data_IF_140207849202
#
_entry.id   IF_140207849202
#
_cell.length_a   1.000
_cell.length_b   1.000
_cell.length_c   1.000
_cell.angle_alpha   90.00
_cell.angle_beta   90.00
_cell.angle_gamma   90.00
#
_symmetry.space_group_name_H-M   'P 1'
#
loop_
_entity.id
_entity.type
_entity.pdbx_description
1 polymer ?
#
# COMPACT_ATOMS: atom_id res chain seq x y z
N UNK A 1 15.39 18.32 0.04
CA UNK A 1 13.85 17.53 -0.33
C UNK A 1 13.61 16.03 0.85
N UNK A 2 12.57 16.41 1.86
CA UNK A 2 11.88 15.43 2.66
C UNK A 2 11.39 14.41 2.01
N UNK A 3 11.59 12.98 2.92
CA UNK A 3 11.02 11.94 2.52
C UNK A 3 9.96 11.49 3.49
N UNK A 4 8.33 11.15 2.86
CA UNK A 4 7.68 10.73 3.69
C UNK A 4 7.59 9.22 3.86
N UNK A 5 7.37 8.60 5.20
CA UNK A 5 7.26 7.28 5.37
C UNK A 5 5.83 7.17 5.59
N UNK A 6 5.06 5.88 4.47
CA UNK A 6 3.01 5.65 5.08
C UNK A 6 2.84 4.73 5.14
N UNK A 7 2.34 4.40 6.01
CA UNK A 7 1.23 3.10 6.32
C UNK A 7 0.37 3.04 5.74
N UNK A 8 0.26 2.10 4.35
CA UNK A 8 -1.30 2.07 4.08
C UNK A 8 -1.73 0.54 3.69
N UNK A 9 -2.72 0.75 4.40
CA UNK A 9 -3.56 -0.24 4.51
C UNK A 9 -3.90 -0.95 3.30
N UNK A 10 -3.83 -2.09 2.84
CA UNK A 10 -4.45 -2.54 1.54
C UNK A 10 -5.37 -3.88 1.93
N UNK A 11 -6.76 -3.85 1.65
CA UNK A 11 -7.73 -4.86 2.17
C UNK A 11 -8.11 -5.96 0.45
N UNK A 12 -7.42 -7.03 0.61
CA UNK A 12 -8.04 -8.05 -0.67
C UNK A 12 -9.14 -8.16 -0.77
N UNK A 13 -9.58 -8.31 -2.13
CA UNK A 13 -11.23 -8.58 -2.05
C UNK A 13 -11.90 -10.01 -1.73
N UNK A 14 -10.87 -10.97 -1.63
CA UNK A 14 -11.12 -11.97 -1.16
C UNK A 14 -10.04 -12.91 -0.35
N UNK A 15 -10.00 -13.47 0.89
CA UNK A 15 -9.12 -14.44 1.67
C UNK A 15 -8.48 -15.15 0.73
N UNK A 16 -8.82 -16.04 -0.91
CA UNK A 16 -8.19 -16.87 -1.63
C UNK A 16 -7.13 -16.00 -2.72
N UNK A 17 -7.44 -14.84 -2.76
CA UNK A 17 -6.03 -13.85 -3.26
C UNK A 17 -4.48 -14.44 -2.64
N UNK A 18 -3.64 -14.75 -3.22
CA UNK A 18 -2.47 -14.69 -3.74
C UNK A 18 -1.91 -13.65 -2.95
N UNK A 19 -1.66 -13.20 -1.43
CA UNK A 19 -0.55 -11.81 -0.86
C UNK A 19 0.56 -11.51 -1.32
N UNK A 20 1.34 -13.05 -1.95
CA UNK A 20 2.88 -13.01 -2.83
C UNK A 20 2.37 -11.81 -3.74
N UNK A 21 1.37 -12.64 -5.03
CA UNK A 21 1.18 -12.07 -6.03
C UNK A 21 0.55 -10.13 -6.11
N UNK A 22 -0.09 -10.32 -4.63
CA UNK A 22 -0.80 -8.91 -4.26
C UNK A 22 0.36 -7.95 -4.35
N UNK A 23 1.24 -8.33 -3.52
CA UNK A 23 2.22 -7.18 -3.16
C UNK A 23 3.12 -6.59 -4.11
N UNK A 24 3.34 -7.83 -4.83
CA UNK A 24 4.21 -7.96 -6.24
C UNK A 24 3.53 -6.81 -7.34
N UNK A 25 2.25 -6.76 -7.37
CA UNK A 25 1.50 -6.21 -8.46
C UNK A 25 1.52 -4.73 -7.52
N UNK A 26 1.21 -4.81 -6.51
CA UNK A 26 1.66 -2.75 -5.67
C UNK A 26 2.65 -2.74 -6.06
N UNK A 27 3.50 -2.88 -5.66
CA UNK A 27 5.08 -2.70 -6.06
C UNK A 27 5.25 -2.45 -7.72
N UNK A 28 4.41 -2.41 -8.44
CA UNK A 28 4.67 -2.53 -10.42
C UNK A 28 3.59 -1.61 -10.13
N UNK A 29 2.66 -0.94 -9.50
CA UNK A 29 1.65 0.13 -9.73
C UNK A 29 2.39 1.45 -9.06
N UNK A 30 3.48 1.68 -8.38
CA UNK A 30 3.99 2.55 -7.44
C UNK A 30 4.59 3.80 -8.76
N UNK A 31 3.74 4.85 -8.46
CA UNK A 31 4.62 5.76 -9.06
C UNK A 31 5.77 6.30 -9.13
N UNK A 32 6.30 6.82 -10.07
CA UNK A 32 7.69 7.04 -10.38
C UNK A 32 8.57 7.65 -9.32
N UNK A 33 9.27 7.10 -8.03
CA UNK A 33 10.22 7.89 -6.86
C UNK A 33 9.89 7.11 -5.58
N UNK A 34 8.27 6.66 -5.83
CA UNK A 34 7.87 5.90 -4.25
C UNK A 34 8.73 4.41 -4.37
N UNK A 35 8.31 3.93 -3.28
CA UNK A 35 9.16 2.51 -3.27
C UNK A 35 8.58 1.62 -2.29
N UNK A 36 8.47 0.95 -1.81
CA UNK A 36 7.67 0.04 -0.84
C UNK A 36 9.37 -0.16 0.21
N UNK A 37 9.25 -0.67 1.50
CA UNK A 37 10.28 0.05 2.57
C UNK A 37 9.91 -1.17 3.57
N UNK A 38 8.94 -2.45 3.47
CA UNK A 38 8.44 -3.53 4.24
C UNK A 38 7.20 -3.62 3.87
N UNK A 39 6.54 -4.95 3.97
CA UNK A 39 5.34 -5.10 3.83
C UNK A 39 5.13 -5.78 5.59
N UNK A 40 3.90 -5.23 6.48
CA UNK A 40 3.38 -6.50 7.18
C UNK A 40 1.80 -7.03 6.73
N UNK A 41 1.63 -8.09 7.25
CA UNK A 41 0.55 -8.64 7.35
C UNK A 41 -0.44 -8.17 8.72
N UNK A 42 -1.72 -8.53 8.27
CA UNK A 42 -2.78 -7.99 9.57
C UNK A 42 -4.00 -9.10 9.31
N UNK A 43 -4.03 -9.77 10.16
CA UNK A 43 -5.49 -11.06 9.73
C UNK A 43 -6.79 -9.82 10.48
N UNK A 44 -7.36 -9.67 9.71
CA UNK A 44 -8.68 -8.92 9.89
C UNK A 44 -10.12 -10.29 10.76
N UNK A 45 -10.81 -10.33 9.84
CA UNK A 45 -11.81 -11.26 9.80
C UNK A 45 -12.29 -12.62 8.61
N UNK A 46 -12.40 -13.50 9.40
CA UNK A 46 -13.14 -14.40 7.73
C UNK A 46 -12.50 -14.95 7.40
N UNK A 47 -10.94 -15.34 7.59
CA UNK A 47 -9.67 -15.54 6.93
C UNK A 47 -9.06 -14.44 5.80
N UNK A 48 -9.23 -13.23 6.26
CA UNK A 48 -9.22 -11.74 5.61
C UNK A 48 -7.73 -11.42 6.08
N UNK A 49 -6.54 -10.86 5.30
CA UNK A 49 -5.51 -10.63 5.60
C UNK A 49 -5.02 -9.55 4.81
N UNK A 50 -5.23 -8.37 5.65
CA UNK A 50 -4.47 -7.08 4.95
C UNK A 50 -2.97 -6.97 4.51
N UNK A 51 -2.92 -6.44 3.65
CA UNK A 51 -0.99 -6.22 3.66
C UNK A 51 -1.00 -4.55 3.90
N UNK A 52 0.01 -4.33 4.76
CA UNK A 52 0.35 -3.03 5.28
C UNK A 52 1.35 -2.21 5.03
N UNK A 53 1.48 -2.36 3.78
CA UNK A 53 3.04 -1.45 3.09
C UNK A 53 3.50 -0.49 3.54
N UNK A 54 4.76 -0.20 3.90
CA UNK A 54 5.26 0.91 4.27
C UNK A 54 6.14 1.80 3.36
N UNK A 55 5.17 2.49 2.18
CA UNK A 55 5.91 3.20 1.07
C UNK A 55 6.52 4.94 1.49
N UNK A 56 7.63 4.20 0.85
CA UNK A 56 8.43 5.73 1.17
C UNK A 56 8.35 6.77 -0.50
N UNK A 57 7.36 7.68 -0.45
CA UNK A 57 7.29 8.66 -1.40
C UNK A 57 8.09 10.45 -0.94
N UNK A 58 8.95 10.52 -2.31
CA UNK A 58 9.37 11.83 -2.05
C UNK A 58 8.02 12.92 -1.63
N UNK A 59 9.01 13.97 -1.02
CA UNK A 59 7.91 15.32 -0.63
C UNK A 59 7.66 16.03 -1.42
N UNK A 60 6.42 16.00 -1.66
CA UNK A 60 6.14 16.77 -3.08
C UNK A 60 4.35 17.15 -2.88
N UNK A 61 3.99 18.05 -3.48
CA UNK A 61 2.93 18.85 -3.53
C UNK A 61 1.86 18.09 -3.62
N UNK A 62 1.69 16.18 -3.15
CA UNK A 62 0.35 15.50 -3.31
C UNK A 62 0.30 14.28 -2.17
N UNK A 63 1.74 14.53 -1.55
CA UNK A 63 1.54 13.56 0.14
C UNK A 63 1.30 12.26 -0.59
N UNK A 64 0.87 11.40 -0.55
CA UNK A 64 0.58 9.73 -0.48
C UNK A 64 -0.49 9.56 -1.63
N UNK A 65 -1.45 10.40 -2.12
CA UNK A 65 -2.35 10.17 -2.83
C UNK A 65 -2.38 9.41 -3.53
N UNK A 66 -1.20 9.88 -4.73
CA UNK A 66 -0.96 9.20 -5.73
C UNK A 66 -0.50 7.96 -5.70
N UNK A 67 -0.12 7.08 -4.68
CA UNK A 67 0.27 6.15 -4.15
C UNK A 67 -1.21 5.29 -3.88
N UNK A 68 -2.02 5.61 -2.93
CA UNK A 68 -3.46 5.44 -2.69
C UNK A 68 -4.21 5.14 -3.89
N UNK A 69 -4.51 6.00 -4.74
CA UNK A 69 -5.16 5.62 -6.42
C UNK A 69 -4.49 4.28 -7.25
N UNK A 70 -3.39 4.61 -6.81
CA UNK A 70 -2.20 3.47 -7.85
C UNK A 70 -2.46 2.09 -7.15
N UNK A 71 -2.91 1.83 -5.97
CA UNK A 71 -3.00 0.80 -5.03
C UNK A 71 -4.80 0.44 -5.27
N UNK A 72 -5.48 1.16 -5.18
CA UNK A 72 -6.72 0.99 -5.26
C UNK A 72 -7.31 0.43 -7.27
N UNK A 73 -6.75 1.30 -8.07
CA UNK A 73 -7.11 0.55 -9.17
C UNK A 73 -6.11 -1.08 -9.67
N UNK A 74 -5.64 -1.52 -8.21
CA UNK A 74 -4.83 -2.75 -8.64
C UNK A 74 -5.83 -3.86 -8.61
N UNK A 75 -5.76 -5.06 -9.58
CA UNK A 75 -6.68 -6.14 -9.37
C UNK A 75 -6.63 -6.70 -8.09
N UNK A 76 -7.78 -7.23 -7.16
CA UNK A 76 -7.65 -7.95 -6.41
C UNK A 76 -7.36 -6.66 -4.88
N UNK A 77 -7.76 -5.78 -5.00
CA UNK A 77 -7.81 -4.96 -3.87
C UNK A 77 -9.27 -4.08 -3.68
N UNK A 78 -9.66 -4.23 -2.81
CA UNK A 78 -10.78 -3.90 -2.43
C UNK A 78 -11.36 -2.74 -1.47
N UNK A 79 -10.17 -2.11 -0.78
CA UNK A 79 -9.93 -0.89 -0.46
C UNK A 79 -8.29 -1.00 0.02
N UNK A 80 -8.17 0.91 0.16
CA UNK A 80 -6.86 1.45 0.36
C UNK A 80 -7.12 2.71 1.67
N UNK A 81 -6.20 2.16 2.85
CA UNK A 81 -6.62 3.45 3.81
C UNK A 81 -5.41 3.84 4.73
N UNK A 82 -5.20 4.85 4.56
CA UNK A 82 -3.96 5.42 5.06
C UNK A 82 -3.93 4.93 7.12
N UNK A 83 -3.22 4.75 7.30
CA UNK A 83 -2.98 3.97 8.65
C UNK A 83 -2.00 5.37 9.46
N UNK A 84 -1.01 5.74 8.76
CA UNK A 84 0.03 6.45 9.47
C UNK A 84 1.02 6.95 7.94
N UNK A 85 0.95 8.64 8.84
CA UNK A 85 2.42 9.48 7.88
C UNK A 85 3.10 9.95 8.58
N UNK A 86 4.43 9.36 8.47
CA UNK A 86 5.50 10.29 8.97
C UNK A 86 6.58 10.98 7.85
N UNK A 87 7.48 12.42 8.43
CA UNK A 87 8.19 12.48 7.68
C UNK A 87 9.88 11.74 7.92
N UNK A 88 10.88 11.53 7.18
CA UNK A 88 12.04 10.72 7.70
C UNK A 88 13.36 11.75 6.87
#
# INVERSE_FOLDING_TARGET
MGKVAAAIKVMPNSPEIDLDDLQERLEASLPEGAKINGVEREDVAFGLIALIPTVIVPDGSGGTEAVEDSFADVDGVESVDVENVGRI
#
